data_IF_620716667055
#
_entry.id   IF_620716667055
#
_cell.length_a   1.000
_cell.length_b   1.000
_cell.length_c   1.000
_cell.angle_alpha   90.00
_cell.angle_beta   90.00
_cell.angle_gamma   90.00
#
_symmetry.space_group_name_H-M   'P 1'
#
loop_
_entity.id
_entity.type
_entity.pdbx_description
1 polymer ?
#
# COMPACT_ATOMS: atom_id res chain seq x y z
N UNK A 1 -5.82 -3.34 16.24
CA UNK A 1 -4.72 -1.87 15.10
C UNK A 1 -4.13 -1.43 16.74
N UNK A 2 -3.17 -1.48 16.71
CA UNK A 2 -1.86 -0.84 18.18
C UNK A 2 -2.02 0.67 17.95
N UNK A 3 -2.22 1.47 19.04
CA UNK A 3 -1.64 2.88 19.00
C UNK A 3 -0.80 2.87 19.79
N UNK A 4 0.70 3.53 19.29
CA UNK A 4 1.76 3.95 19.70
C UNK A 4 2.19 5.13 19.84
N UNK A 5 2.30 5.84 21.11
CA UNK A 5 2.98 7.44 20.88
C UNK A 5 4.55 7.34 20.94
N UNK A 6 4.98 7.57 19.57
CA UNK A 6 6.56 8.16 19.43
C UNK A 6 6.39 9.54 19.33
N UNK A 7 6.27 10.03 20.34
CA UNK A 7 6.55 11.70 20.44
C UNK A 7 8.10 11.61 21.03
N UNK A 8 8.75 10.42 21.84
CA UNK A 8 9.89 10.44 22.00
C UNK A 8 10.24 8.86 21.34
N UNK A 9 10.86 8.80 19.99
CA UNK A 9 11.09 7.34 19.68
C UNK A 9 12.18 6.74 20.37
N UNK A 10 13.07 7.15 21.12
CA UNK A 10 13.73 6.39 22.28
C UNK A 10 12.78 5.84 23.14
N UNK A 11 11.80 6.07 23.55
CA UNK A 11 10.80 5.87 24.27
C UNK A 11 9.87 5.50 23.94
N UNK A 12 9.28 4.55 22.63
CA UNK A 12 7.66 4.57 22.33
C UNK A 12 6.68 3.83 23.37
N UNK A 13 5.65 4.58 23.90
CA UNK A 13 4.52 3.74 24.75
C UNK A 13 2.96 3.54 24.15
N UNK A 14 2.99 1.84 24.61
CA UNK A 14 1.78 1.88 23.74
C UNK A 14 0.76 2.10 24.49
N UNK A 15 -0.39 2.88 23.76
CA UNK A 15 -1.47 3.43 24.39
C UNK A 15 -2.65 2.39 24.46
N UNK A 16 -3.05 2.08 23.29
CA UNK A 16 -4.26 1.18 22.92
C UNK A 16 -4.27 0.14 22.16
N UNK A 17 -4.89 -0.50 22.33
CA UNK A 17 -5.90 -1.24 21.31
C UNK A 17 -6.61 -1.31 20.82
N UNK A 18 -7.12 -1.26 19.72
CA UNK A 18 -8.32 -1.15 18.78
C UNK A 18 -8.56 -2.55 18.10
N UNK A 19 -9.42 -3.41 18.69
CA UNK A 19 -9.75 -5.08 18.23
C UNK A 19 -10.02 -4.68 16.63
N UNK A 20 -9.63 -5.90 16.02
CA UNK A 20 -10.60 -6.17 15.00
C UNK A 20 -11.59 -7.33 15.04
N UNK A 21 -11.95 -7.96 13.90
CA UNK A 21 -12.72 -9.20 14.08
C UNK A 21 -12.06 -10.42 15.01
N UNK A 22 -13.19 -11.37 15.04
CA UNK A 22 -12.38 -12.19 15.57
C UNK A 22 -11.95 -13.35 14.68
N UNK A 23 -10.72 -13.60 15.35
CA UNK A 23 -9.67 -14.57 13.62
C UNK A 23 -8.28 -14.02 13.85
N UNK A 24 -7.81 -14.67 13.10
CA UNK A 24 -6.15 -14.65 13.07
C UNK A 24 -5.75 -13.74 11.42
N UNK A 25 -4.86 -13.53 11.45
CA UNK A 25 -4.58 -12.89 10.26
C UNK A 25 -5.46 -11.67 9.75
N UNK A 26 -5.78 -11.63 8.29
CA UNK A 26 -6.63 -10.75 7.87
C UNK A 26 -7.55 -10.66 8.33
N UNK A 27 -8.75 -11.57 8.81
CA UNK A 27 -9.76 -11.59 10.06
C UNK A 27 -9.45 -10.42 11.26
N UNK A 28 -8.27 -11.18 12.19
CA UNK A 28 -7.87 -10.69 12.82
C UNK A 28 -7.58 -8.95 13.27
N UNK A 29 -7.78 -8.62 11.66
CA UNK A 29 -6.43 -7.50 11.92
C UNK A 29 -7.51 -6.42 10.86
N UNK A 30 -6.30 -5.23 11.00
CA UNK A 30 -6.37 -4.35 9.91
C UNK A 30 -5.31 -4.05 9.22
N UNK A 31 -5.58 -4.16 7.86
CA UNK A 31 -4.16 -4.32 6.41
C UNK A 31 -3.77 -2.74 6.49
N UNK A 32 -4.26 -1.91 6.77
CA UNK A 32 -3.90 -0.14 6.52
C UNK A 32 -5.05 0.63 7.29
N UNK A 33 -4.16 1.80 7.33
CA UNK A 33 -4.95 2.90 8.65
C UNK A 33 -4.86 4.27 7.65
N UNK A 34 -5.64 4.92 7.63
CA UNK A 34 -5.71 6.28 7.35
C UNK A 34 -6.11 7.23 8.11
N UNK A 35 -5.51 8.32 8.46
CA UNK A 35 -5.51 9.37 9.57
C UNK A 35 -5.96 10.81 8.68
N UNK A 36 -6.85 11.95 9.42
CA UNK A 36 -7.26 12.78 8.66
C UNK A 36 -7.41 13.66 10.49
N UNK A 37 -6.60 14.95 10.46
CA UNK A 37 -7.26 16.06 11.89
C UNK A 37 -8.62 16.22 11.04
N UNK A 38 -9.74 16.19 11.88
CA UNK A 38 -11.18 17.05 11.46
C UNK A 38 -10.84 18.36 11.09
N UNK A 39 -9.81 18.86 11.72
CA UNK A 39 -10.29 20.51 10.82
C UNK A 39 -9.81 20.94 9.88
N UNK A 40 -9.54 19.42 8.91
CA UNK A 40 -9.52 19.45 7.78
C UNK A 40 -10.12 18.83 6.55
N UNK A 41 -11.34 18.15 7.26
CA UNK A 41 -12.30 17.92 6.98
C UNK A 41 -13.45 18.80 6.72
N UNK A 42 -13.97 18.82 5.76
CA UNK A 42 -15.60 19.84 4.97
C UNK A 42 -16.46 20.02 6.72
N UNK A 43 -16.63 19.00 7.48
CA UNK A 43 -17.70 18.97 8.19
C UNK A 43 -17.32 18.21 9.18
N UNK A 44 -15.76 17.16 9.81
CA UNK A 44 -15.32 17.52 10.54
C UNK A 44 -15.49 18.07 11.99
N UNK A 45 -15.34 17.57 12.76
CA UNK A 45 -14.92 18.27 14.43
C UNK A 45 -13.66 18.70 14.41
N UNK A 46 -13.61 19.88 14.33
CA UNK A 46 -12.29 20.65 14.11
C UNK A 46 -11.15 20.12 15.54
N UNK A 47 -11.58 19.27 16.34
CA UNK A 47 -10.69 18.96 17.76
C UNK A 47 -10.97 17.05 17.73
N UNK A 48 -11.34 16.64 16.38
CA UNK A 48 -11.13 15.28 16.36
C UNK A 48 -9.98 14.67 15.65
N UNK A 49 -9.74 13.91 15.69
CA UNK A 49 -8.28 13.52 14.63
C UNK A 49 -9.03 11.94 14.59
N UNK A 50 -9.51 11.78 13.12
CA UNK A 50 -10.41 10.22 12.48
C UNK A 50 -9.51 9.02 11.97
N UNK A 51 -9.64 8.29 12.51
CA UNK A 51 -8.77 7.00 11.75
C UNK A 51 -9.94 5.94 11.10
N UNK A 52 -9.55 5.87 9.69
CA UNK A 52 -9.93 4.91 8.64
C UNK A 52 -9.39 3.57 8.64
N UNK A 53 -10.29 2.62 9.23
CA UNK A 53 -9.50 1.03 9.05
C UNK A 53 -10.79 0.22 8.35
N UNK A 54 -10.44 -0.82 7.69
CA UNK A 54 -10.93 -2.13 7.65
C UNK A 54 -11.11 -2.74 9.29
N UNK A 55 -12.22 -3.40 9.51
CA UNK A 55 -12.41 -4.54 10.67
C UNK A 55 -12.36 -5.54 9.78
N UNK A 56 -11.53 -6.42 10.37
CA UNK A 56 -11.17 -7.51 9.69
C UNK A 56 -11.44 -7.53 8.11
N UNK A 57 -12.64 -8.91 7.94
CA UNK A 57 -13.06 -8.84 6.39
C UNK A 57 -14.45 -8.13 6.05
N UNK A 58 -15.02 -7.57 6.98
CA UNK A 58 -16.54 -7.43 7.50
C UNK A 58 -17.01 -5.72 6.94
N UNK A 59 -16.10 -5.20 7.47
CA UNK A 59 -16.49 -3.54 7.36
C UNK A 59 -15.34 -3.04 7.12
N UNK A 60 -15.64 -1.72 7.02
CA UNK A 60 -14.14 -0.18 7.28
C UNK A 60 -14.84 0.60 8.51
N UNK A 61 -14.47 0.97 9.42
CA UNK A 61 -14.58 1.76 10.47
C UNK A 61 -14.26 3.33 10.60
N UNK A 62 -14.56 3.94 10.95
CA UNK A 62 -13.77 5.64 11.30
C UNK A 62 -13.89 5.24 12.73
N UNK A 63 -12.39 6.10 13.57
CA UNK A 63 -12.77 5.98 15.15
C UNK A 63 -12.40 7.76 14.95
N UNK A 64 -12.32 8.31 16.43
CA UNK A 64 -11.71 9.23 16.94
C UNK A 64 -10.77 9.05 17.77
N UNK A 65 -9.77 9.02 17.53
CA UNK A 65 -8.06 9.22 18.34
C UNK A 65 -7.42 10.40 18.61
N UNK A 66 -8.28 11.30 19.07
CA UNK A 66 -7.79 12.83 19.55
C UNK A 66 -7.07 12.43 21.16
N UNK A 67 -7.84 11.79 21.49
CA UNK A 67 -7.36 11.01 22.38
C UNK A 67 -7.22 9.55 22.50
N UNK A 68 -5.83 9.49 21.77
CA UNK A 68 -5.35 8.65 21.38
C UNK A 68 -5.30 7.09 22.49
N UNK A 69 -5.14 7.29 23.97
CA UNK A 69 -5.23 6.15 24.67
C UNK A 69 -6.74 5.68 25.24
N UNK A 70 -7.67 6.50 24.52
CA UNK A 70 -9.19 6.00 24.96
C UNK A 70 -9.92 6.58 23.53
N UNK A 71 -9.37 5.73 22.31
CA UNK A 71 -10.27 5.84 20.64
C UNK A 71 -11.80 5.38 20.98
N UNK A 72 -12.66 6.08 20.35
CA UNK A 72 -13.78 5.93 20.16
C UNK A 72 -14.79 5.85 18.68
N UNK A 73 -15.29 4.52 18.26
CA UNK A 73 -15.83 4.56 17.52
C UNK A 73 -16.72 5.36 16.87
N UNK A 74 -16.82 6.32 15.78
CA UNK A 74 -17.44 6.71 14.93
C UNK A 74 -18.72 6.47 14.04
N UNK A 75 -18.30 5.78 13.34
CA UNK A 75 -19.09 4.79 12.44
C UNK A 75 -18.67 3.85 11.77
N UNK A 76 -19.20 2.86 11.71
CA UNK A 76 -18.82 1.84 10.47
C UNK A 76 -19.71 2.06 9.41
N UNK A 77 -18.72 2.26 8.45
CA UNK A 77 -19.08 3.23 6.99
C UNK A 77 -20.24 2.23 6.47
N UNK A 78 -19.90 0.56 6.27
CA UNK A 78 -20.63 -0.41 5.25
C UNK A 78 -20.42 -1.91 6.21
N UNK A 79 -21.49 -2.28 6.01
CA UNK A 79 -21.68 -3.93 6.24
C UNK A 79 -21.41 -4.66 5.72
N UNK A 80 -21.14 -5.93 5.93
CA UNK A 80 -21.96 -7.66 5.53
C UNK A 80 -20.75 -7.43 3.73
N UNK A 81 -19.51 -6.91 4.19
CA UNK A 81 -19.20 -7.08 3.06
C UNK A 81 -18.04 -8.31 3.60
N UNK A 82 -17.59 -8.63 2.69
CA UNK A 82 -16.43 -10.08 2.56
C UNK A 82 -14.99 -9.59 1.91
N UNK A 83 -13.75 -9.81 3.16
CA UNK A 83 -13.05 -9.12 2.23
C UNK A 83 -11.85 -7.71 2.00
N UNK A 84 -12.82 -7.24 3.08
CA UNK A 84 -12.26 -5.78 3.34
C UNK A 84 -10.30 -5.84 3.46
N UNK A 85 -9.63 -4.67 2.94
CA UNK A 85 -8.86 -4.51 2.95
C UNK A 85 -7.93 -2.96 2.70
N UNK A 86 -6.94 -2.60 2.11
CA UNK A 86 -6.85 -1.57 2.33
C UNK A 86 -7.50 -0.01 1.67
N UNK A 87 -7.24 1.21 1.60
CA UNK A 87 -8.24 2.39 2.12
C UNK A 87 -6.56 3.26 1.22
N UNK A 88 -7.80 4.82 1.18
CA UNK A 88 -7.22 5.47 0.52
C UNK A 88 -8.17 6.95 0.71
N UNK A 89 -7.96 7.74 1.72
CA UNK A 89 -8.29 8.84 2.28
C UNK A 89 -8.46 10.00 1.89
N UNK A 90 -8.96 11.18 1.00
CA UNK A 90 -7.78 12.47 1.13
C UNK A 90 -8.60 13.68 1.91
N UNK A 91 -7.70 13.67 3.28
CA UNK A 91 -8.76 14.97 4.14
C UNK A 91 -9.21 15.84 3.63
N UNK A 92 -8.74 16.60 2.48
CA UNK A 92 -8.94 17.99 2.00
C UNK A 92 -10.36 18.08 1.56
N UNK A 93 -10.99 16.91 0.79
CA UNK A 93 -11.90 16.48 -0.13
C UNK A 93 -12.76 16.10 0.62
N UNK A 94 -12.46 15.19 1.55
CA UNK A 94 -13.53 13.77 2.50
C UNK A 94 -13.51 12.78 1.44
N UNK A 95 -13.08 12.32 0.34
CA UNK A 95 -12.80 11.26 -0.59
C UNK A 95 -12.37 10.28 -0.34
N UNK A 96 -12.78 9.21 -0.07
CA UNK A 96 -12.62 7.66 0.34
C UNK A 96 -12.69 6.75 -0.77
N UNK A 97 -11.04 5.91 -0.91
CA UNK A 97 -11.30 4.85 -1.88
C UNK A 97 -11.74 3.57 -0.73
N UNK A 98 -12.27 2.51 -0.59
CA UNK A 98 -12.32 1.28 0.11
C UNK A 98 -12.47 0.01 -0.78
N UNK A 99 -11.50 -0.54 -0.22
CA UNK A 99 -11.10 -1.82 -1.18
C UNK A 99 -12.12 -3.23 -0.42
N UNK A 100 -13.39 -3.27 -0.97
CA UNK A 100 -14.27 -4.23 -0.30
C UNK A 100 -14.40 -5.49 -1.38
N UNK A 101 -14.91 -6.65 -0.63
CA UNK A 101 -15.83 -7.69 -1.37
C UNK A 101 -17.19 -7.12 -1.40
N UNK A 102 -17.87 -6.26 -2.05
CA UNK A 102 -19.53 -6.35 -1.92
C UNK A 102 -20.37 -7.38 -2.47
N UNK A 103 -21.08 -7.69 -2.04
CA UNK A 103 -21.92 -9.02 -2.32
C UNK A 103 -22.67 -8.52 -3.85
N UNK A 104 -22.87 -9.68 -4.65
CA UNK A 104 -22.62 -9.72 -5.65
C UNK A 104 -21.82 -9.48 -7.06
N UNK A 105 -20.72 -8.64 -6.71
CA UNK A 105 -19.33 -8.56 -7.44
C UNK A 105 -18.57 -10.21 -7.82
N UNK A 106 -17.94 -10.32 -8.64
CA UNK A 106 -17.41 -11.16 -9.28
C UNK A 106 -16.14 -11.79 -8.66
N UNK A 107 -15.57 -10.53 -7.66
CA UNK A 107 -14.70 -10.66 -7.26
C UNK A 107 -14.52 -10.26 -5.91
N UNK A 108 -13.61 -10.87 -4.56
CA UNK A 108 -13.43 -10.46 -3.60
C UNK A 108 -13.02 -9.33 -3.31
N UNK A 109 -12.64 -8.37 -4.38
CA UNK A 109 -11.75 -7.14 -3.91
C UNK A 109 -12.24 -6.46 -4.98
N UNK A 110 -12.60 -5.67 -4.70
CA UNK A 110 -13.23 -3.97 -5.62
C UNK A 110 -13.14 -2.82 -4.95
N UNK A 111 -13.28 -1.85 -5.62
CA UNK A 111 -13.24 -0.37 -4.90
C UNK A 111 -14.82 0.25 -4.69
N UNK A 112 -14.75 0.66 -3.35
CA UNK A 112 -16.55 1.23 -3.19
C UNK A 112 -15.58 2.54 -2.72
N UNK A 113 -16.09 3.94 -3.69
CA UNK A 113 -15.97 5.44 -3.33
C UNK A 113 -17.06 6.28 -2.84
N UNK A 114 -16.77 7.06 -1.40
CA UNK A 114 -17.47 7.09 -0.28
C UNK A 114 -16.88 8.96 -0.11
N UNK A 115 -17.66 9.48 -0.11
CA UNK A 115 -17.72 11.30 0.52
C UNK A 115 -17.54 10.85 2.32
N UNK A 116 -16.30 11.26 2.51
CA UNK A 116 -16.24 10.60 4.58
C UNK A 116 -16.09 12.64 5.19
N UNK A 117 -16.83 13.33 4.30
CA UNK A 117 -16.18 14.97 5.05
C UNK A 117 -16.78 15.02 5.80
N UNK A 118 -18.34 14.66 6.03
CA UNK A 118 -18.57 14.27 7.18
C UNK A 118 -18.66 12.83 7.86
N UNK A 119 -17.41 13.04 8.74
CA UNK A 119 -17.30 11.24 9.16
C UNK A 119 -18.39 10.59 9.85
N UNK A 120 -19.38 11.13 10.50
CA UNK A 120 -20.12 10.69 11.18
C UNK A 120 -21.30 9.86 10.13
N UNK A 121 -21.80 10.45 9.18
CA UNK A 121 -22.61 10.56 8.16
C UNK A 121 -21.89 9.91 6.61
N UNK A 122 -21.00 8.48 6.55
CA UNK A 122 -20.61 8.36 5.21
C UNK A 122 -21.49 8.05 3.82
N UNK A 123 -21.34 8.98 3.08
CA UNK A 123 -22.30 8.78 1.61
C UNK A 123 -21.87 8.18 0.60
N UNK A 124 -22.14 6.96 0.00
CA UNK A 124 -21.84 5.74 -1.05
C UNK A 124 -21.63 6.89 -2.18
N UNK A 125 -20.54 6.97 -3.02
CA UNK A 125 -20.65 7.73 -4.23
C UNK A 125 -20.91 6.82 -5.62
N UNK A 126 -20.09 5.30 -5.60
CA UNK A 126 -20.06 4.65 -6.51
C UNK A 126 -19.47 2.96 -6.23
N UNK A 127 -20.16 2.29 -6.57
CA UNK A 127 -18.84 0.90 -6.91
C UNK A 127 -17.62 1.13 -7.78
N UNK A 128 -16.85 0.32 -8.09
CA UNK A 128 -15.67 0.84 -9.06
C UNK A 128 -15.13 -0.55 -9.38
N UNK A 129 -14.15 -0.79 -10.54
CA UNK A 129 -13.57 -1.85 -10.73
C UNK A 129 -13.44 -2.34 -12.43
N UNK A 130 -12.57 -3.27 -12.55
CA UNK A 130 -12.25 -3.61 -13.95
C UNK A 130 -13.56 -3.82 -14.74
N UNK A 131 -13.79 -3.80 -16.11
CA UNK A 131 -15.01 -4.42 -16.89
C UNK A 131 -14.71 -5.79 -16.51
N UNK A 132 -15.61 -6.88 -16.66
CA UNK A 132 -15.72 -8.01 -16.35
C UNK A 132 -16.30 -8.38 -14.36
N UNK A 133 -16.01 -7.64 -13.62
CA UNK A 133 -15.77 -7.94 -12.57
C UNK A 133 -17.61 -7.36 -11.44
N UNK A 134 -18.15 -6.72 -12.16
CA UNK A 134 -19.68 -6.08 -11.74
C UNK A 134 -20.71 -6.98 -11.76
N UNK A 135 -21.79 -6.98 -10.96
CA UNK A 135 -23.28 -7.75 -11.13
C UNK A 135 -23.46 -8.05 -12.46
N UNK A 136 -23.66 -9.33 -13.19
CA UNK A 136 -24.34 -9.62 -14.44
C UNK A 136 -23.76 -9.55 -15.45
N UNK A 137 -22.30 -8.93 -15.44
CA UNK A 137 -21.26 -9.30 -16.60
C UNK A 137 -21.02 -11.12 -16.55
N UNK A 138 -20.51 -11.45 -17.94
CA UNK A 138 -20.39 -13.37 -18.48
C UNK A 138 -18.77 -12.95 -19.09
N UNK A 139 -17.82 -13.80 -19.18
CA UNK A 139 -17.17 -14.24 -19.65
C UNK A 139 -16.30 -14.18 -18.72
N UNK A 140 -14.38 -13.86 -19.20
CA UNK A 140 -13.05 -14.20 -17.89
C UNK A 140 -13.73 -12.78 -16.95
N UNK A 141 -13.54 -13.50 -15.71
CA UNK A 141 -13.44 -12.33 -14.50
C UNK A 141 -12.13 -11.66 -14.60
N UNK A 142 -11.67 -10.84 -14.19
CA UNK A 142 -10.09 -9.91 -14.23
C UNK A 142 -9.58 -9.80 -13.07
N UNK A 143 -8.65 -9.91 -12.85
CA UNK A 143 -7.99 -10.00 -11.35
C UNK A 143 -8.97 -9.00 -10.07
N UNK A 144 -8.39 -9.02 -8.66
CA UNK A 144 -8.55 -8.86 -7.75
C UNK A 144 -8.38 -7.32 -7.81
N UNK A 145 -8.51 -6.33 -6.81
CA UNK A 145 -8.16 -4.98 -6.72
C UNK A 145 -7.11 -5.29 -4.97
N UNK A 146 -6.38 -5.17 -5.24
CA UNK A 146 -5.28 -4.94 -4.11
C UNK A 146 -5.96 -3.73 -3.01
N UNK A 147 -5.19 -2.54 -3.89
CA UNK A 147 -5.26 -0.88 -3.04
C UNK A 147 -5.16 -0.03 -4.24
N UNK A 148 -5.34 1.64 -3.77
CA UNK A 148 -5.01 2.57 -4.93
C UNK A 148 -4.69 3.41 -4.08
N UNK A 149 -4.14 4.27 -4.70
CA UNK A 149 -3.51 5.96 -4.56
C UNK A 149 -4.15 7.05 -5.14
N UNK A 150 -4.47 7.72 -3.90
CA UNK A 150 -5.40 8.79 -4.86
C UNK A 150 -4.67 10.38 -4.93
N UNK A 151 -4.51 10.97 -6.45
CA UNK A 151 -3.41 12.55 -5.83
C UNK A 151 -4.30 13.75 -6.07
N UNK A 152 -5.39 14.12 -5.90
CA UNK A 152 -6.66 15.46 -6.43
C UNK A 152 -5.86 16.17 -7.02
N UNK A 153 -4.87 16.91 -6.57
CA UNK A 153 -3.83 17.75 -6.97
C UNK A 153 -3.46 17.42 -8.67
N UNK A 154 -3.38 16.00 -9.01
CA UNK A 154 -3.02 15.75 -10.46
C UNK A 154 -4.26 15.06 -11.00
N UNK A 155 -5.63 15.57 -10.28
CA UNK A 155 -6.59 14.87 -10.80
C UNK A 155 -7.05 13.37 -10.98
N UNK A 156 -5.88 12.37 -10.61
CA UNK A 156 -5.64 10.97 -10.85
C UNK A 156 -5.77 9.82 -9.74
N UNK A 157 -6.08 8.92 -9.89
CA UNK A 157 -6.14 7.38 -8.90
C UNK A 157 -5.35 6.92 -9.65
N UNK A 158 -4.59 5.98 -9.04
CA UNK A 158 -3.50 4.71 -9.25
C UNK A 158 -4.01 3.02 -8.92
N UNK A 159 -4.51 2.77 -9.67
CA UNK A 159 -4.93 1.51 -9.14
C UNK A 159 -3.70 0.24 -9.11
N UNK A 160 -4.20 -0.72 -7.93
CA UNK A 160 -2.87 -1.62 -8.34
C UNK A 160 -3.98 -2.88 -8.44
N UNK A 161 -4.20 -4.04 -9.34
CA UNK A 161 -4.96 -5.01 -9.62
C UNK A 161 -3.71 -6.43 -9.58
N UNK A 162 -4.21 -7.54 -8.62
CA UNK A 162 -3.82 -8.81 -8.51
C UNK A 162 -2.04 -8.33 -7.45
N UNK A 163 -2.38 -9.64 -6.25
CA UNK A 163 -1.78 -9.26 -5.52
C UNK A 163 0.23 -9.64 -5.93
N UNK A 164 0.19 -10.89 -6.15
CA UNK A 164 1.27 -11.84 -6.70
C UNK A 164 1.34 -12.30 -7.91
N UNK A 165 0.27 -12.19 -8.87
CA UNK A 165 0.22 -12.31 -10.64
C UNK A 165 -1.09 -11.69 -10.89
N UNK A 166 -0.95 -11.40 -12.55
CA UNK A 166 -1.40 -11.11 -13.57
C UNK A 166 -1.73 -9.51 -13.41
N UNK A 167 -0.52 -8.91 -12.52
CA UNK A 167 -1.03 -7.36 -12.26
C UNK A 167 -1.36 -6.52 -13.34
N UNK A 168 -2.16 -5.39 -12.47
CA UNK A 168 -2.27 -4.37 -13.60
C UNK A 168 -2.22 -2.97 -13.05
N UNK A 169 -1.76 -1.80 -13.52
CA UNK A 169 -1.52 -0.44 -13.13
C UNK A 169 -3.26 0.03 -13.73
N UNK A 170 -3.85 0.76 -13.51
CA UNK A 170 -5.10 1.27 -13.68
C UNK A 170 -4.71 2.84 -13.41
N UNK A 171 -4.86 3.08 -14.74
CA UNK A 171 -4.63 5.11 -14.35
C UNK A 171 -6.10 5.74 -14.85
N UNK A 172 -6.60 6.39 -13.63
CA UNK A 172 -8.06 6.63 -13.60
C UNK A 172 -7.80 8.21 -13.46
N UNK A 173 -9.10 9.08 -14.27
CA UNK A 173 -9.41 10.33 -14.30
C UNK A 173 -9.98 10.29 -12.82
N UNK A 174 -9.59 11.53 -11.70
CA UNK A 174 -10.36 11.07 -10.16
C UNK A 174 -11.88 12.11 -10.69
N UNK A 175 -11.98 13.49 -11.55
CA UNK A 175 -13.05 13.50 -11.58
C UNK A 175 -13.91 13.21 -12.42
N UNK A 176 -13.61 12.43 -13.10
CA UNK A 176 -14.82 11.61 -13.99
C UNK A 176 -15.28 10.64 -12.71
N UNK A 177 -14.39 9.85 -12.54
CA UNK A 177 -14.80 8.44 -12.04
C UNK A 177 -15.59 9.35 -10.38
N UNK A 178 -15.53 10.22 -9.86
CA UNK A 178 -16.29 10.81 -8.86
C UNK A 178 -17.64 11.43 -9.21
N UNK A 179 -17.91 11.99 -10.35
CA UNK A 179 -18.78 12.81 -11.22
C UNK A 179 -19.49 12.29 -12.26
N UNK A 180 -18.76 11.25 -12.42
CA UNK A 180 -19.36 10.59 -13.92
C UNK A 180 -20.82 9.32 -13.59
N UNK A 181 -21.51 8.60 -14.38
CA UNK A 181 -22.22 8.21 -14.18
C UNK A 181 -21.66 6.87 -13.21
N UNK A 182 -22.65 6.30 -12.24
CA UNK A 182 -22.35 5.30 -11.37
C UNK A 182 -22.48 4.47 -11.44
N UNK A 183 -23.36 3.92 -12.17
CA UNK A 183 -24.11 2.28 -12.40
C UNK A 183 -22.80 1.57 -12.75
N UNK A 184 -22.62 0.34 -12.11
CA UNK A 184 -21.08 -0.33 -12.53
C UNK A 184 -21.19 -0.94 -14.12
N UNK A 185 -21.81 -0.14 -14.98
CA UNK A 185 -21.99 -0.89 -16.34
C UNK A 185 -20.37 -1.11 -17.09
N UNK A 186 -20.29 -1.75 -18.16
CA UNK A 186 -18.79 -1.99 -18.73
C UNK A 186 -18.34 -0.59 -19.12
N UNK A 187 -19.32 0.02 -19.97
CA UNK A 187 -19.05 1.74 -20.43
C UNK A 187 -18.86 2.43 -19.28
N UNK A 188 -19.58 2.51 -18.65
CA UNK A 188 -19.73 3.47 -16.96
C UNK A 188 -18.46 3.24 -16.06
N UNK A 189 -17.81 1.84 -16.46
CA UNK A 189 -16.72 1.14 -15.70
C UNK A 189 -15.09 1.83 -16.50
N UNK A 190 -15.38 2.04 -17.75
CA UNK A 190 -14.29 2.32 -18.44
C UNK A 190 -14.69 3.76 -18.63
N UNK A 191 -15.59 4.45 -18.27
CA UNK A 191 -15.23 6.01 -18.83
C UNK A 191 -14.11 7.13 -18.13
N UNK A 192 -13.86 6.86 -16.95
CA UNK A 192 -12.97 7.33 -16.52
C UNK A 192 -11.55 7.35 -16.44
N UNK A 193 -11.00 5.70 -16.89
CA UNK A 193 -9.56 5.16 -17.70
C UNK A 193 -9.27 5.91 -18.04
N UNK A 194 -7.88 6.34 -18.34
CA UNK A 194 -7.08 7.17 -18.75
C UNK A 194 -5.46 5.76 -19.37
N UNK A 195 -5.67 5.15 -18.53
CA UNK A 195 -4.31 4.55 -19.91
C UNK A 195 -4.29 3.06 -18.51
N UNK A 196 -3.68 1.62 -18.95
CA UNK A 196 -3.26 0.83 -18.08
C UNK A 196 -1.75 0.22 -19.14
N UNK A 197 -1.18 -0.38 -17.53
CA UNK A 197 0.45 -0.68 -17.65
C UNK A 197 -0.39 -2.60 -17.13
N UNK A 198 -0.15 -3.97 -17.97
CA UNK A 198 -0.58 -5.09 -17.78
C UNK A 198 1.00 -5.62 -17.60
N UNK A 199 0.84 -6.01 -17.03
CA UNK A 199 2.34 -6.85 -16.13
C UNK A 199 2.48 -8.39 -16.52
N UNK A 200 3.17 -8.97 -16.36
CA UNK A 200 3.60 -10.36 -16.77
C UNK A 200 2.13 -11.15 -15.78
N UNK A 201 1.89 -12.39 -16.44
CA UNK A 201 1.01 -13.18 -15.39
C UNK A 201 1.67 -13.87 -14.01
N UNK A 202 2.90 -13.46 -13.98
CA UNK A 202 3.85 -13.87 -12.82
C UNK A 202 3.92 -13.20 -11.94
N UNK A 203 3.81 -11.80 -11.97
CA UNK A 203 3.74 -10.41 -11.01
C UNK A 203 2.53 -10.05 -10.34
N UNK A 204 2.39 -9.60 -9.51
CA UNK A 204 1.26 -8.35 -9.00
C UNK A 204 1.56 -6.78 -8.91
N UNK A 205 0.45 -6.53 -9.13
CA UNK A 205 0.23 -5.04 -8.74
C UNK A 205 -0.23 -4.73 -7.25
N UNK A 206 0.59 -5.35 -6.36
CA UNK A 206 -0.31 -4.67 -4.60
C UNK A 206 0.49 -3.33 -4.61
N UNK A 207 0.95 -2.79 -4.60
CA UNK A 207 1.23 -1.18 -3.98
C UNK A 207 1.68 -0.28 -5.59
N UNK A 208 0.94 0.56 -5.77
CA UNK A 208 1.12 1.40 -7.26
C UNK A 208 1.30 2.68 -6.94
N UNK A 209 2.95 3.37 -6.20
CA UNK A 209 2.99 4.67 -5.58
C UNK A 209 3.66 5.38 -6.69
N UNK A 210 2.94 6.63 -6.96
CA UNK A 210 2.79 7.89 -7.89
C UNK A 210 4.22 8.70 -7.56
N UNK A 211 5.45 8.47 -8.26
CA UNK A 211 6.26 9.93 -8.41
C UNK A 211 6.52 10.71 -9.53
N UNK A 212 5.29 11.77 -9.23
CA UNK A 212 5.01 12.50 -10.56
C UNK A 212 6.27 13.97 -10.03
N UNK A 213 6.26 14.57 -11.16
CA UNK A 213 7.21 15.68 -11.52
C UNK A 213 8.98 15.14 -11.09
N UNK A 214 8.81 14.17 -11.08
CA UNK A 214 10.74 13.57 -11.41
C UNK A 214 11.96 14.20 -12.00
N UNK A 215 12.42 14.86 -11.55
CA UNK A 215 13.91 15.66 -12.18
C UNK A 215 14.71 14.40 -13.15
N UNK A 216 14.89 14.39 -14.54
CA UNK A 216 15.90 13.30 -14.82
C UNK A 216 17.63 13.96 -14.68
N UNK A 217 18.30 13.42 -13.77
CA UNK A 217 19.27 14.21 -13.77
C UNK A 217 20.34 14.07 -15.16
N UNK A 218 20.32 12.81 -15.73
CA UNK A 218 20.54 12.64 -17.32
C UNK A 218 20.35 13.36 -18.08
N UNK A 219 18.75 13.69 -17.90
CA UNK A 219 18.52 14.23 -19.45
C UNK A 219 17.49 16.24 -19.02
N UNK A 220 19.10 16.37 -18.00
CA UNK A 220 18.66 18.06 -17.68
C UNK A 220 18.76 18.71 -18.62
N UNK A 221 19.72 18.10 -19.71
CA UNK A 221 20.10 19.00 -20.99
C UNK A 221 19.14 18.82 -22.03
N UNK A 222 18.14 17.99 -21.80
CA UNK A 222 17.01 18.01 -22.98
C UNK A 222 16.03 18.71 -22.95
N UNK A 223 15.94 19.02 -23.95
CA UNK A 223 14.98 20.25 -24.88
C UNK A 223 13.24 19.44 -24.21
N UNK A 224 13.46 18.04 -24.40
CA UNK A 224 11.70 17.27 -23.94
C UNK A 224 12.32 16.31 -23.08
N UNK A 225 12.12 16.25 -21.78
CA UNK A 225 11.54 15.01 -20.72
C UNK A 225 12.74 15.02 -19.81
N UNK A 226 13.16 16.64 -19.40
CA UNK A 226 13.86 16.55 -18.44
C UNK A 226 13.46 16.22 -16.95
N UNK A 227 11.84 16.14 -17.09
CA UNK A 227 10.98 15.97 -15.77
C UNK A 227 9.97 14.92 -16.16
N UNK A 228 9.92 13.84 -15.64
CA UNK A 228 8.72 12.39 -16.35
C UNK A 228 8.16 12.14 -14.97
N UNK A 229 6.86 11.26 -15.11
CA UNK A 229 6.18 11.02 -14.30
C UNK A 229 6.29 9.18 -14.08
N UNK A 230 6.45 9.11 -13.08
CA UNK A 230 6.57 7.73 -12.69
C UNK A 230 5.24 6.51 -11.86
N UNK A 231 5.04 5.55 -12.15
CA UNK A 231 4.46 5.04 -10.73
C UNK A 231 5.62 3.56 -10.40
N UNK A 232 6.12 3.65 -8.84
CA UNK A 232 7.10 2.54 -8.48
C UNK A 232 6.05 1.52 -8.04
N UNK A 233 5.98 0.28 -8.88
CA UNK A 233 5.12 -0.92 -8.50
C UNK A 233 5.78 -1.25 -7.64
N UNK A 234 4.83 -2.32 -6.49
CA UNK A 234 5.98 -3.11 -5.41
C UNK A 234 4.51 -4.01 -5.58
N UNK A 235 5.09 -4.97 -5.96
CA UNK A 235 4.43 -6.47 -5.93
C UNK A 235 4.52 -7.15 -4.59
N UNK A 236 3.79 -8.64 -3.86
CA UNK A 236 3.62 -9.40 -3.04
C UNK A 236 4.03 -10.60 -3.08
N UNK A 237 5.20 -10.82 -2.35
CA UNK A 237 5.09 -12.43 -2.17
C UNK A 237 4.63 -13.07 -0.99
N UNK A 238 3.36 -13.93 -1.42
CA UNK A 238 2.53 -14.66 -0.39
C UNK A 238 3.11 -16.31 0.01
N UNK A 239 3.67 -17.13 -0.85
CA UNK A 239 4.50 -18.31 -0.05
C UNK A 239 6.11 -18.32 0.67
N UNK A 240 6.09 -19.24 1.29
CA UNK A 240 7.09 -19.04 2.19
C UNK A 240 8.33 -20.30 1.34
N UNK A 241 9.48 -19.70 1.20
CA UNK A 241 11.05 -20.56 0.71
C UNK A 241 10.77 -20.90 -0.36
N UNK A 242 10.34 -19.71 -1.56
CA UNK A 242 10.46 -19.13 -3.21
C UNK A 242 9.40 -20.37 -3.46
N UNK A 243 8.81 -20.93 -3.28
CA UNK A 243 7.94 -21.57 -3.78
C UNK A 243 6.97 -20.78 -5.01
N UNK A 244 6.99 -19.82 -5.35
CA UNK A 244 5.89 -18.98 -6.20
C UNK A 244 7.02 -18.35 -7.24
N UNK A 245 6.70 -17.55 -8.06
CA UNK A 245 7.48 -16.54 -9.06
C UNK A 245 7.78 -15.54 -7.82
N UNK A 246 9.14 -15.20 -8.19
CA UNK A 246 9.42 -14.16 -7.78
C UNK A 246 9.18 -12.58 -7.64
N UNK A 247 8.65 -12.30 -6.45
CA UNK A 247 7.71 -10.66 -6.16
C UNK A 247 9.42 -9.15 -6.12
N UNK A 248 8.88 -8.58 -6.50
CA UNK A 248 10.22 -7.25 -7.04
C UNK A 248 9.59 -6.37 -6.90
N UNK A 249 10.10 -5.09 -7.54
CA UNK A 249 9.82 -3.75 -7.40
C UNK A 249 10.22 -3.40 -8.85
N UNK A 250 9.13 -2.14 -9.59
CA UNK A 250 8.82 -2.26 -10.89
C UNK A 250 9.07 -0.17 -10.98
N UNK A 251 9.52 0.09 -11.99
CA UNK A 251 9.89 1.54 -12.39
C UNK A 251 9.00 1.66 -13.69
N UNK A 252 7.76 2.05 -13.56
CA UNK A 252 7.21 2.23 -14.88
C UNK A 252 6.70 3.90 -15.19
N UNK A 253 7.05 4.25 -16.82
CA UNK A 253 7.21 5.65 -16.62
C UNK A 253 5.94 5.64 -17.39
N UNK A 254 4.88 6.67 -16.58
CA UNK A 254 3.59 6.83 -17.07
C UNK A 254 3.59 8.42 -17.57
N UNK A 255 4.86 9.27 -18.16
CA UNK A 255 4.47 10.74 -18.36
C UNK A 255 3.40 10.72 -19.93
N UNK A 256 3.30 9.59 -20.52
CA UNK A 256 2.49 9.28 -21.60
C UNK A 256 1.61 8.46 -20.80
N UNK A 257 0.24 8.45 -20.18
CA UNK A 257 -0.32 7.67 -19.21
C UNK A 257 -0.94 6.68 -20.00
N UNK A 258 -1.52 7.06 -21.14
CA UNK A 258 -2.05 5.50 -22.08
C UNK A 258 -1.34 5.14 -23.03
N UNK A 259 0.53 5.45 -22.37
CA UNK A 259 1.15 4.09 -23.21
C UNK A 259 2.61 3.84 -21.84
N UNK A 260 1.80 3.60 -20.55
CA UNK A 260 2.86 3.12 -20.05
C UNK A 260 3.72 2.10 -20.21
N UNK A 261 4.95 2.17 -19.95
CA UNK A 261 6.75 1.59 -20.38
C UNK A 261 6.95 1.18 -18.99
N UNK A 262 7.61 -0.01 -18.81
CA UNK A 262 8.44 -0.33 -17.76
C UNK A 262 9.82 -0.18 -17.44
N UNK A 263 10.57 0.78 -17.09
CA UNK A 263 11.98 0.92 -17.45
C UNK A 263 13.27 0.56 -16.63
N UNK A 264 12.45 0.19 -15.80
CA UNK A 264 13.55 -0.97 -14.90
C UNK A 264 12.71 -1.89 -13.78
N UNK A 265 13.60 -2.73 -12.98
CA UNK A 265 13.03 -3.41 -11.95
C UNK A 265 13.93 -3.78 -10.81
N UNK A 266 13.71 -4.08 -9.64
CA UNK A 266 14.68 -3.96 -8.71
C UNK A 266 14.56 -5.14 -7.53
N UNK A 267 15.18 -5.82 -6.70
CA UNK A 267 15.22 -6.96 -6.05
C UNK A 267 16.07 -7.17 -5.37
N UNK A 268 15.87 -7.48 -3.65
CA UNK A 268 17.22 -7.94 -3.07
C UNK A 268 17.63 -9.47 -3.93
N UNK A 269 18.82 -10.00 -4.14
CA UNK A 269 19.94 -11.24 -4.48
C UNK A 269 19.42 -12.06 -3.69
N UNK A 270 19.15 -13.50 -3.89
CA UNK A 270 18.63 -14.25 -2.62
C UNK A 270 19.95 -14.90 -2.56
N UNK A 271 21.19 -15.13 -2.67
CA UNK A 271 22.57 -15.21 -2.28
C UNK A 271 23.00 -14.29 -1.86
N UNK A 272 22.85 -13.25 -1.76
CA UNK A 272 23.16 -12.35 -0.61
C UNK A 272 22.89 -12.55 1.00
N UNK A 273 21.79 -13.69 1.21
CA UNK A 273 21.61 -13.85 2.48
C UNK A 273 20.42 -15.45 2.94
N UNK A 274 21.03 -15.59 1.51
CA UNK A 274 20.51 -17.25 1.61
C UNK A 274 18.98 -17.57 1.86
N UNK A 275 18.34 -16.32 1.56
CA UNK A 275 16.67 -16.08 1.84
C UNK A 275 16.06 -16.83 1.26
N UNK A 276 16.17 -17.72 0.41
CA UNK A 276 14.70 -19.01 -0.11
C UNK A 276 14.91 -19.80 1.10
N UNK A 277 16.09 -20.34 1.83
CA UNK A 277 16.57 -21.66 2.58
C UNK A 277 16.39 -21.15 4.09
N UNK A 278 16.72 -19.98 4.75
CA UNK A 278 16.41 -19.40 5.79
C UNK A 278 15.17 -19.80 6.01
N UNK A 279 14.18 -19.85 5.76
CA UNK A 279 12.71 -20.08 5.71
C UNK A 279 11.88 -19.06 5.66
N UNK A 280 10.92 -18.72 6.17
CA UNK A 280 9.84 -17.57 5.44
C UNK A 280 9.59 -17.05 4.70
N UNK A 281 8.55 -16.14 4.01
CA UNK A 281 8.86 -15.38 2.81
C UNK A 281 9.85 -14.71 2.72
N UNK A 282 10.33 -14.73 1.11
CA UNK A 282 11.40 -13.90 0.49
C UNK A 282 10.86 -13.05 -0.72
N UNK A 283 10.65 -12.06 -0.65
CA UNK A 283 10.25 -10.88 -2.07
C UNK A 283 9.68 -10.12 -1.28
N UNK A 284 9.33 -8.78 -2.69
CA UNK A 284 8.75 -7.71 -1.75
C UNK A 284 7.34 -7.81 -1.22
N UNK A 285 6.77 -6.85 -0.39
CA UNK A 285 5.09 -6.69 -0.13
C UNK A 285 4.80 -5.32 -0.19
N UNK A 286 5.56 -4.40 0.48
CA UNK A 286 4.75 -3.09 0.69
C UNK A 286 5.67 -2.19 0.43
N UNK A 287 5.47 -0.76 -0.42
CA UNK A 287 6.54 0.25 0.63
C UNK A 287 5.95 1.28 0.98
N UNK A 288 6.52 2.49 1.53
CA UNK A 288 6.03 3.33 2.44
C UNK A 288 5.09 4.12 1.37
N UNK A 289 3.63 4.36 2.31
CA UNK A 289 2.69 5.34 1.03
C UNK A 289 2.72 7.19 1.43
N UNK A 290 3.60 7.35 2.89
CA UNK A 290 3.25 8.51 3.25
C UNK A 290 4.44 9.16 1.79
N UNK A 291 4.16 10.67 1.48
CA UNK A 291 5.03 11.51 0.68
C UNK A 291 5.95 12.47 1.08
N UNK A 292 6.42 12.17 2.33
CA UNK A 292 7.21 13.43 2.90
C UNK A 292 8.03 14.08 2.22
N UNK A 293 8.36 15.24 1.78
CA UNK A 293 9.27 15.87 1.55
C UNK A 293 10.87 15.49 1.32
N UNK A 294 10.75 15.03 2.80
CA UNK A 294 12.19 14.29 3.53
C UNK A 294 12.70 13.37 2.63
N UNK A 295 12.01 12.57 1.86
CA UNK A 295 11.85 11.02 1.13
C UNK A 295 11.26 10.87 -0.13
N UNK A 296 10.19 11.79 -0.66
CA UNK A 296 9.35 12.00 -1.74
C UNK A 296 10.86 12.34 -3.12
N UNK A 297 10.57 11.56 -4.34
CA UNK A 297 11.34 11.54 -5.18
C UNK A 297 12.95 11.33 -5.20
N UNK A 298 13.23 10.65 -3.65
CA UNK A 298 14.59 10.68 -3.43
C UNK A 298 15.05 9.31 -3.13
N UNK A 299 13.98 9.02 -2.09
CA UNK A 299 14.30 7.49 -1.39
C UNK A 299 13.29 6.75 -1.15
N UNK A 300 12.98 5.16 -1.07
CA UNK A 300 11.25 5.15 -1.57
C UNK A 300 12.11 3.65 -0.56
N UNK A 301 11.46 3.18 0.28
CA UNK A 301 11.66 1.83 1.26
C UNK A 301 10.50 1.44 1.19
N UNK A 302 11.28 -0.33 1.15
CA UNK A 302 10.36 -1.57 0.61
C UNK A 302 11.02 -2.37 1.83
N UNK A 303 9.73 -2.87 2.45
CA UNK A 303 9.36 -4.34 3.35
C UNK A 303 9.21 -5.79 2.55
N UNK A 304 10.27 -6.68 2.79
CA UNK A 304 11.03 -7.58 1.88
C UNK A 304 11.00 -8.81 2.90
N UNK A 305 9.93 -8.62 3.56
CA UNK A 305 9.63 -10.05 4.41
C UNK A 305 11.08 -10.45 5.43
N UNK A 306 11.70 -11.75 5.34
CA UNK A 306 12.90 -12.06 5.89
C UNK A 306 13.97 -11.86 5.14
N UNK A 307 14.17 -10.58 4.21
CA UNK A 307 14.91 -9.69 4.12
C UNK A 307 15.27 -8.44 4.18
N UNK A 308 13.93 -8.05 5.72
CA UNK A 308 13.77 -6.87 6.41
C UNK A 308 13.46 -5.73 5.65
N UNK A 309 13.76 -4.50 5.85
CA UNK A 309 13.48 -2.97 5.17
C UNK A 309 15.03 -2.68 4.42
N UNK A 310 14.36 -2.27 3.35
CA UNK A 310 15.30 -1.78 1.75
C UNK A 310 15.02 -0.55 2.02
N UNK A 311 16.24 0.49 2.06
CA UNK A 311 16.15 1.64 1.46
C UNK A 311 16.74 1.89 0.06
N UNK A 312 16.13 2.69 -1.03
CA UNK A 312 16.31 2.88 -2.40
C UNK A 312 16.36 4.33 -2.71
N UNK A 313 17.76 4.49 -3.49
CA UNK A 313 17.48 5.50 -4.10
C UNK A 313 16.69 5.81 -5.14
N UNK A 314 15.65 6.31 -5.52
CA UNK A 314 15.04 6.40 -6.90
C UNK A 314 15.37 7.83 -7.64
N UNK A 315 16.19 8.98 -7.17
CA UNK A 315 16.83 9.64 -7.94
C UNK A 315 17.05 9.61 -9.69
N UNK A 316 17.21 8.27 -9.74
CA UNK A 316 17.37 7.81 -11.21
C UNK A 316 16.30 6.42 -11.47
N UNK A 317 15.07 6.54 -12.13
CA UNK A 317 14.44 5.26 -12.08
C UNK A 317 14.26 4.42 -13.30
N UNK A 318 15.42 5.23 -13.78
CA UNK A 318 16.35 3.83 -14.47
C UNK A 318 17.37 2.94 -14.13
N UNK A 319 18.02 3.45 -13.07
CA UNK A 319 19.27 2.67 -12.47
C UNK A 319 18.84 2.68 -11.00
N UNK A 320 17.24 1.89 -10.21
CA UNK A 320 17.33 1.84 -8.82
C UNK A 320 18.13 1.72 -8.06
N UNK A 321 18.65 2.20 -7.07
CA UNK A 321 20.18 1.55 -6.12
C UNK A 321 19.61 1.55 -4.71
N UNK A 322 19.89 0.15 -4.11
CA UNK A 322 19.94 -0.01 -2.54
C UNK A 322 21.16 1.08 -1.87
N UNK A 323 20.94 1.82 -0.85
CA UNK A 323 21.41 2.44 0.03
C UNK A 323 21.62 2.18 1.22
N UNK A 324 20.55 1.20 2.35
CA UNK A 324 20.98 0.98 3.45
C UNK A 324 19.82 -0.48 3.22
N UNK A 325 19.98 -1.04 4.22
CA UNK A 325 18.89 -1.80 4.63
C UNK A 325 18.94 -2.18 6.87
N UNK A 326 18.03 -2.47 6.70
CA UNK A 326 17.82 -3.38 8.24
C UNK A 326 16.90 -4.55 8.02
N UNK A 327 17.54 -5.64 9.36
CA UNK A 327 16.99 -6.85 9.23
C UNK A 327 17.16 -7.10 10.91
N UNK A 328 15.62 -6.86 11.32
CA UNK A 328 15.39 -7.33 12.82
C UNK A 328 16.25 -8.60 12.71
N UNK A 329 16.24 -8.70 14.01
CA UNK A 329 16.71 -10.34 14.58
C UNK A 329 15.65 -10.83 15.36
N UNK A 330 15.67 -12.20 15.17
CA UNK A 330 14.50 -12.93 15.95
C UNK A 330 14.87 -12.97 16.93
N UNK A 331 13.57 -13.05 17.69
CA UNK A 331 13.29 -13.07 19.48
C UNK A 331 12.37 -14.51 19.87
N UNK A 332 12.60 -14.25 21.16
CA UNK A 332 11.41 -15.74 21.68
C UNK A 332 10.32 -15.87 20.97
N UNK A 333 9.61 -14.54 21.06
CA UNK A 333 8.50 -14.31 20.53
C UNK A 333 8.38 -14.62 18.97
N UNK A 334 9.07 -14.44 18.50
CA UNK A 334 9.03 -15.11 16.94
C UNK A 334 8.28 -16.52 16.80
N UNK A 335 7.08 -15.61 15.72
CA UNK A 335 6.82 -16.83 14.87
C UNK A 335 7.01 -17.63 14.18
N UNK A 336 6.58 -19.45 14.06
CA UNK A 336 7.13 -20.00 13.28
C UNK A 336 7.08 -19.67 11.79
N UNK A 337 7.32 -19.71 10.82
CA UNK A 337 6.99 -19.51 9.37
C UNK A 337 7.59 -21.18 8.79
N UNK A 338 6.43 -21.87 8.30
CA UNK A 338 6.73 -23.64 7.82
C UNK A 338 6.46 -23.32 6.04
N UNK A 339 7.27 -24.28 5.61
CA UNK A 339 6.98 -24.60 4.22
C UNK A 339 6.63 -26.12 3.35
N UNK A 340 5.99 -26.31 2.82
CA UNK A 340 5.79 -27.91 2.28
C UNK A 340 6.30 -28.13 1.12
N UNK A 341 7.70 -28.98 0.45
CA UNK A 341 8.18 -29.16 -0.23
C UNK A 341 7.34 -30.14 -0.86
N UNK A 342 7.86 -30.35 -2.01
CA UNK A 342 7.82 -31.39 -2.96
C UNK A 342 8.09 -32.54 -2.08
N UNK A 343 7.32 -33.94 -2.52
CA UNK A 343 7.84 -35.11 -1.25
C UNK A 343 7.20 -35.31 -0.12
N UNK A 344 6.31 -34.25 0.32
CA UNK A 344 5.78 -34.05 1.32
C UNK A 344 6.31 -33.73 3.02
N UNK A 345 7.85 -33.34 2.89
CA UNK A 345 8.86 -32.74 3.76
C UNK A 345 8.39 -30.94 3.85
N UNK A 346 8.21 -30.92 5.43
CA UNK A 346 8.04 -29.66 6.15
C UNK A 346 8.69 -29.22 6.66
N UNK A 347 9.11 -28.19 5.90
CA UNK A 347 10.51 -27.21 7.09
C UNK A 347 9.69 -25.86 7.69
N UNK A 348 10.21 -25.69 8.87
CA UNK A 348 9.54 -24.58 9.54
C UNK A 348 11.16 -23.77 10.15
N UNK A 349 10.80 -22.14 10.04
CA UNK A 349 11.83 -21.59 10.87
C UNK A 349 11.15 -20.51 11.49
N UNK A 350 11.92 -20.11 12.95
CA UNK A 350 11.30 -19.01 13.76
C UNK A 350 11.97 -17.68 12.89
N UNK A 351 11.66 -16.99 12.17
CA UNK A 351 12.34 -16.19 11.28
C UNK A 351 11.36 -14.78 10.74
N UNK A 352 12.33 -13.69 10.82
CA UNK A 352 11.32 -12.09 10.81
C UNK A 352 10.40 -12.23 9.86
N UNK A 353 9.96 -11.28 9.64
CA UNK A 353 8.81 -11.02 8.23
C UNK A 353 8.54 -9.78 8.42
N UNK A 354 9.39 -8.86 8.23
CA UNK A 354 8.39 -7.44 8.31
C UNK A 354 8.16 -7.34 6.86
N UNK A 355 6.97 -6.67 7.49
CA UNK A 355 5.50 -6.71 6.59
C UNK A 355 5.45 -5.19 6.12
N UNK A 356 5.11 -4.28 7.39
CA UNK A 356 4.59 -2.86 6.25
C UNK A 356 6.04 -2.22 6.98
N UNK A 357 6.14 -1.18 6.05
CA UNK A 357 7.28 0.39 6.56
C UNK A 357 6.36 1.24 6.14
N UNK A 358 6.15 2.74 7.11
CA UNK A 358 5.75 3.53 6.70
C UNK A 358 7.03 4.84 7.29
N UNK A 359 6.91 6.25 6.77
CA UNK A 359 7.70 7.36 6.96
C UNK A 359 6.87 8.60 7.54
N UNK A 360 7.86 9.33 8.44
CA UNK A 360 7.15 10.23 9.02
C UNK A 360 7.64 11.54 8.35
N UNK A 361 7.58 12.74 8.67
CA UNK A 361 8.21 14.20 8.38
C UNK A 361 9.28 14.68 9.22
N UNK A 362 9.44 13.77 10.54
CA UNK A 362 10.77 13.85 11.26
C UNK A 362 12.02 13.46 10.30
N UNK A 363 11.34 12.25 9.89
CA UNK A 363 12.54 11.10 9.06
C UNK A 363 12.97 10.01 9.71
N UNK A 364 11.76 9.58 10.28
CA UNK A 364 11.70 7.98 11.47
C UNK A 364 11.20 7.07 9.96
N UNK A 365 11.51 6.27 10.30
CA UNK A 365 10.84 4.67 9.06
C UNK A 365 10.47 3.69 10.26
N UNK A 366 9.10 3.47 10.12
CA UNK A 366 8.34 2.85 10.98
C UNK A 366 8.31 1.05 10.18
N UNK A 367 8.68 -0.02 10.57
CA UNK A 367 8.48 -0.99 9.88
C UNK A 367 7.95 -1.98 11.14
N UNK A 368 7.20 -2.69 10.49
CA UNK A 368 6.07 -3.58 11.63
C UNK A 368 6.29 -5.04 10.79
N UNK A 369 6.49 -6.06 11.66
CA UNK A 369 6.76 -7.68 11.46
C UNK A 369 5.47 -8.25 11.82
N UNK A 370 5.08 -9.04 10.50
CA UNK A 370 3.81 -10.00 10.99
C UNK A 370 4.25 -11.33 11.50
N UNK A 371 5.87 -11.68 12.24
CA UNK A 371 5.76 -12.81 12.34
C UNK A 371 6.07 -12.83 14.25
N UNK A 372 5.31 -11.21 14.91
CA UNK A 372 5.20 -10.97 16.18
C UNK A 372 6.76 -10.94 16.89
N UNK A 373 7.33 -10.14 15.58
CA UNK A 373 8.80 -9.29 16.34
C UNK A 373 8.53 -7.32 16.61
N UNK A 374 6.65 -7.37 16.70
CA UNK A 374 6.46 -6.04 17.19
C UNK A 374 7.31 -5.06 16.22
N UNK A 375 6.91 -3.61 16.33
CA UNK A 375 7.41 -2.73 15.39
C UNK A 375 8.84 -2.23 15.76
N UNK A 376 9.94 -1.75 14.61
CA UNK A 376 11.00 -0.74 15.30
C UNK A 376 10.77 0.28 14.36
N UNK A 377 11.86 1.42 15.02
CA UNK A 377 10.91 2.83 14.83
C UNK A 377 13.02 2.59 14.37
N UNK A 378 12.95 3.42 12.97
CA UNK A 378 14.43 3.48 12.54
C UNK A 378 15.08 4.66 11.80
N UNK A 379 16.22 5.14 11.90
CA UNK A 379 16.30 6.34 10.71
C UNK A 379 17.67 6.44 9.93
N UNK A 380 17.72 7.01 8.70
CA UNK A 380 19.32 7.04 8.05
C UNK A 380 20.32 7.71 8.28
N UNK A 381 21.33 7.02 8.46
CA UNK A 381 22.55 7.43 8.98
C UNK A 381 23.66 7.54 7.52
N UNK A 382 24.87 8.19 8.14
CA UNK A 382 25.78 8.34 6.93
C UNK A 382 25.76 8.65 5.83
N UNK A 383 26.25 8.13 4.54
CA UNK A 383 25.51 8.48 3.06
C UNK A 383 23.93 8.22 2.40
N UNK A 384 23.66 7.41 3.47
CA UNK A 384 22.21 7.18 2.92
C UNK A 384 21.39 8.78 3.24
N UNK A 385 21.74 8.81 4.64
CA UNK A 385 21.14 10.08 4.88
C UNK A 385 21.29 11.14 3.73
N UNK A 386 22.51 11.50 3.59
CA UNK A 386 22.96 12.18 2.30
C UNK A 386 22.08 12.24 1.27
N UNK A 387 21.31 11.28 0.86
CA UNK A 387 20.62 11.10 -0.25
C UNK A 387 19.04 11.80 0.12
N UNK A 388 18.63 12.04 1.30
CA UNK A 388 17.16 12.56 1.99
C UNK A 388 17.51 14.14 2.06
N UNK A 389 16.36 14.25 1.82
CA UNK A 389 16.32 15.84 2.10
C UNK A 389 15.82 16.42 3.63
N UNK A 390 16.36 16.14 4.50
CA UNK A 390 16.74 16.31 5.95
C UNK A 390 16.60 17.78 6.49
N UNK A 391 15.42 18.64 7.30
CA UNK A 391 15.23 20.03 7.11
C UNK A 391 17.30 20.07 7.75
N UNK A 392 18.35 21.34 7.46
CA UNK A 392 19.12 21.56 7.78
C UNK A 392 19.01 22.18 9.09
#
# INVERSE_FOLDING_TARGET
TSIIDVTDPAHPKYLAHIPGEEGQYEAGGAQMVRVCDGKSLAKGDPNAVYLLRPFGNQAHEIWNTADPAHPKLITRIVEGLKGTHKSWWECETGIAYLVSGEPGWRVPRMTQVYDLSDPAHPVKIRDFGLPGQQPGAAGATPTMLHGMISLPQANRVYFGYGTNEGGILQIVDREKLINGPKEPTEENLRYPEVGRFMMSPLNGAHTTFPVLDMPIGEFAKDKIGKVRNFVVITDEQIQNECQEPRQFVWFVDVTVENRPVSVATWMVPEDSGNFCSRGGRFGTHSSNENMTPIYYRRVMFFAHFNAGVRAVDIRDPYHPKEIAYYIPAVTANSDQRCAKHDGGTQHCAKIIQTNNVEVDDRGYIYIVDRANNGMHILELTGPARDAANFPK
#
